data_IF_966614200237
#
_entry.id   IF_966614200237
#
_cell.length_a   1.000
_cell.length_b   1.000
_cell.length_c   1.000
_cell.angle_alpha   90.00
_cell.angle_beta   90.00
_cell.angle_gamma   90.00
#
_symmetry.space_group_name_H-M   'P 1'
#
loop_
_entity.id
_entity.type
_entity.pdbx_description
1 polymer ?
#
# COMPACT_ATOMS: atom_id res chain seq x y z
N UNK A 1 -24.30 -5.82 2.07
CA UNK A 1 -23.12 -4.89 2.93
C UNK A 1 -22.43 -3.95 2.45
N UNK A 2 -21.96 -2.91 2.98
CA UNK A 2 -21.54 -2.37 2.57
C UNK A 2 -19.93 -1.61 3.32
N UNK A 3 -18.45 -1.69 2.56
CA UNK A 3 -17.16 -1.51 3.34
C UNK A 3 -16.79 -0.02 3.33
N UNK A 4 -16.15 0.98 4.37
CA UNK A 4 -15.64 2.19 4.53
C UNK A 4 -14.20 1.71 4.91
N UNK A 5 -13.20 2.10 4.30
CA UNK A 5 -11.93 1.94 4.91
C UNK A 5 -11.20 3.39 4.74
N UNK A 6 -10.85 3.91 6.05
CA UNK A 6 -10.63 5.12 6.37
C UNK A 6 -8.81 5.04 7.23
N UNK A 7 -8.64 5.83 6.48
CA UNK A 7 -6.79 6.18 7.04
C UNK A 7 -7.20 6.45 8.45
N UNK A 8 -6.29 6.40 9.38
CA UNK A 8 -6.55 6.80 10.83
C UNK A 8 -4.78 8.03 11.24
N UNK A 9 -4.19 7.60 10.31
CA UNK A 9 -3.01 8.27 10.63
C UNK A 9 -2.11 8.03 9.33
N UNK A 10 -0.97 8.78 9.06
CA UNK A 10 -0.10 9.17 7.86
C UNK A 10 0.53 7.64 7.65
N UNK A 11 0.46 6.55 6.70
CA UNK A 11 1.37 5.34 6.85
C UNK A 11 3.04 6.12 7.24
N UNK A 12 3.76 4.75 7.97
CA UNK A 12 4.72 4.66 8.37
C UNK A 12 5.73 4.21 7.07
N UNK A 13 6.74 4.38 6.76
CA UNK A 13 7.86 4.01 5.78
C UNK A 13 9.00 3.54 6.93
N UNK A 14 10.05 2.74 6.69
CA UNK A 14 11.14 2.53 6.94
C UNK A 14 12.12 1.77 5.98
N UNK A 15 12.97 2.18 5.65
CA UNK A 15 14.19 2.24 5.04
C UNK A 15 15.19 1.37 5.42
N UNK A 16 15.67 0.45 4.67
CA UNK A 16 17.08 -0.64 5.33
C UNK A 16 17.34 -0.65 4.05
N UNK A 17 18.95 -1.46 4.25
CA UNK A 17 19.23 -2.18 3.16
C UNK A 17 18.94 -3.09 2.87
N UNK A 18 18.19 -3.81 2.88
CA UNK A 18 17.14 -4.72 3.11
C UNK A 18 16.27 -4.45 2.07
N UNK A 19 15.41 -3.80 2.12
CA UNK A 19 14.52 -3.52 1.94
C UNK A 19 13.25 -2.02 2.21
N UNK A 20 12.12 -2.30 2.17
CA UNK A 20 11.23 -0.70 2.46
C UNK A 20 10.03 -1.64 3.39
N UNK A 21 9.69 -1.02 4.41
CA UNK A 21 8.87 -1.68 5.35
C UNK A 21 7.56 -0.63 5.16
N UNK A 22 6.51 -1.19 5.53
CA UNK A 22 5.36 -0.13 5.48
C UNK A 22 4.33 -0.40 6.53
N UNK A 23 4.01 0.86 7.62
CA UNK A 23 2.76 0.09 8.41
C UNK A 23 1.91 1.15 8.72
N UNK A 24 1.07 0.96 7.78
CA UNK A 24 -0.76 1.31 7.52
C UNK A 24 -1.53 1.25 8.73
N UNK A 25 -2.48 2.49 9.23
CA UNK A 25 -3.67 1.92 10.13
C UNK A 25 -4.49 3.21 9.44
N UNK A 26 -5.60 2.23 9.84
CA UNK A 26 -6.83 2.53 9.88
C UNK A 26 -8.15 1.48 10.37
N UNK A 27 -9.54 2.67 9.91
CA UNK A 27 -10.62 1.07 10.42
C UNK A 27 -11.15 1.06 9.34
N UNK A 28 -12.09 0.35 9.55
CA UNK A 28 -12.84 -0.28 8.39
C UNK A 28 -14.23 -0.65 9.15
N UNK A 29 -15.08 0.06 8.44
CA UNK A 29 -16.62 0.90 8.92
C UNK A 29 -17.55 -0.45 8.46
N UNK A 30 -18.20 -1.41 8.90
CA UNK A 30 -18.86 -2.58 8.27
C UNK A 30 -20.80 -2.23 8.40
N UNK A 31 -21.27 -1.95 7.54
CA UNK A 31 -22.48 -1.28 7.17
C UNK A 31 -23.39 -2.40 6.53
N UNK A 32 -24.54 -2.35 7.31
CA UNK A 32 -25.74 -3.52 6.68
C UNK A 32 -26.51 -2.56 5.71
N UNK A 33 -26.86 -2.68 4.79
CA UNK A 33 -27.86 -1.92 3.36
C UNK A 33 -29.17 -2.38 4.20
N UNK A 34 -30.13 -1.43 4.36
CA UNK A 34 -31.63 -2.06 4.00
C UNK A 34 -32.17 -2.35 3.16
N UNK A 35 -33.40 -3.52 3.77
CA UNK A 35 -34.27 -3.98 2.42
C UNK A 35 -34.86 -2.56 1.56
N UNK A 36 -35.13 -2.92 0.40
CA UNK A 36 -35.38 -2.63 -0.23
C UNK A 36 -35.31 -0.85 -0.41
N UNK A 37 -34.27 -0.12 -0.21
CA UNK A 37 -33.44 0.95 -0.36
C UNK A 37 -31.74 0.57 -0.36
N UNK A 38 -30.63 0.74 -1.10
CA UNK A 38 -29.73 0.31 -1.33
C UNK A 38 -28.78 1.72 -0.93
N UNK A 39 -29.33 2.54 -0.62
CA UNK A 39 -29.20 3.95 -0.10
C UNK A 39 -28.99 4.41 1.49
N UNK A 40 -29.35 3.56 2.16
CA UNK A 40 -29.65 3.88 3.54
C UNK A 40 -28.79 2.40 4.26
N UNK A 41 -27.81 2.99 4.83
CA UNK A 41 -27.30 1.98 5.43
C UNK A 41 -26.99 2.20 6.57
N UNK A 42 -26.78 1.18 7.93
CA UNK A 42 -26.44 1.58 9.32
C UNK A 42 -25.17 0.65 9.54
N UNK A 43 -24.59 1.36 10.63
CA UNK A 43 -23.36 1.01 11.14
C UNK A 43 -23.71 -0.41 11.72
N UNK A 44 -22.72 -1.74 11.54
CA UNK A 44 -22.71 -2.69 12.12
C UNK A 44 -21.14 -2.78 13.41
N UNK A 45 -20.68 -2.60 13.04
CA UNK A 45 -19.45 -2.58 13.73
C UNK A 45 -18.07 -2.16 12.56
N UNK A 46 -17.08 -1.51 13.71
CA UNK A 46 -16.07 -1.08 13.50
C UNK A 46 -14.85 -1.70 13.45
N UNK A 47 -13.90 -2.03 12.76
CA UNK A 47 -12.56 -3.10 12.96
C UNK A 47 -11.25 -1.85 12.90
N UNK A 48 -10.39 -2.03 13.59
CA UNK A 48 -9.12 -1.07 13.38
C UNK A 48 -8.37 -2.07 13.00
N UNK A 49 -7.52 -1.97 11.96
CA UNK A 49 -6.79 -2.39 10.66
C UNK A 49 -5.28 -1.58 11.09
N UNK A 50 -4.35 -2.77 11.42
CA UNK A 50 -2.77 -2.46 11.32
C UNK A 50 -2.43 -3.10 10.23
N UNK A 51 -2.30 -2.54 8.78
CA UNK A 51 -1.12 -3.34 7.74
C UNK A 51 0.40 -3.13 8.11
N UNK A 52 0.99 -4.10 7.58
CA UNK A 52 1.95 -4.17 7.77
C UNK A 52 2.78 -5.24 5.97
N UNK A 53 3.46 -4.12 5.47
CA UNK A 53 3.94 -4.65 4.03
C UNK A 53 5.19 -4.62 3.77
N UNK A 54 6.07 -5.36 3.45
CA UNK A 54 7.22 -5.49 2.80
C UNK A 54 7.10 -5.16 1.11
N UNK A 55 8.33 -4.17 0.81
CA UNK A 55 8.38 -4.19 -0.80
C UNK A 55 9.83 -3.60 -0.91
N UNK A 56 9.79 -3.86 -2.54
CA UNK A 56 11.49 -3.74 -2.62
C UNK A 56 11.10 -2.60 -3.99
N UNK A 57 12.40 -1.81 -4.30
CA UNK A 57 12.31 -0.49 -5.01
C UNK A 57 13.14 -1.32 -6.05
N UNK A 58 12.65 -0.62 -7.35
CA UNK A 58 13.66 -0.62 -8.40
C UNK A 58 13.22 0.49 -9.85
N UNK A 59 14.42 0.57 -10.78
CA UNK A 59 14.36 1.33 -11.26
C UNK A 59 13.63 1.00 -12.84
N UNK A 60 13.31 1.53 -13.67
CA UNK A 60 12.73 1.18 -14.91
C UNK A 60 13.11 2.63 -15.61
N UNK A 61 13.58 1.84 -17.14
CA UNK A 61 14.09 3.21 -17.92
C UNK A 61 13.13 2.79 -19.06
N UNK A 62 12.61 3.80 -19.40
CA UNK A 62 12.22 4.32 -21.04
C UNK A 62 12.95 5.24 -21.84
N UNK A 63 12.56 5.31 -22.99
CA UNK A 63 13.80 6.09 -23.81
C UNK A 63 13.79 7.48 -23.87
N UNK A 64 13.09 8.24 -22.29
CA UNK A 64 13.61 9.37 -22.30
C UNK A 64 13.63 9.73 -21.13
N UNK A 65 12.81 8.66 -20.26
CA UNK A 65 12.83 8.86 -18.56
C UNK A 65 12.88 7.86 -17.59
N UNK A 66 13.86 8.16 -16.56
CA UNK A 66 14.02 7.11 -15.25
C UNK A 66 12.60 6.64 -14.24
N UNK A 67 12.45 6.02 -13.97
CA UNK A 67 11.05 6.15 -13.07
C UNK A 67 11.56 4.75 -12.09
N UNK A 68 11.26 5.35 -10.83
CA UNK A 68 11.66 4.67 -9.48
C UNK A 68 9.82 3.84 -9.41
N UNK A 69 10.22 2.36 -9.30
CA UNK A 69 9.26 1.54 -9.14
C UNK A 69 9.32 0.93 -8.07
N UNK A 70 7.92 -0.13 -7.41
CA UNK A 70 8.07 -0.43 -6.44
C UNK A 70 7.37 -1.96 -6.71
N UNK A 71 7.72 -2.74 -6.09
CA UNK A 71 7.09 -4.15 -5.70
C UNK A 71 6.51 -5.23 -4.08
N UNK A 72 5.65 -5.10 -4.26
CA UNK A 72 5.53 -5.19 -2.53
C UNK A 72 5.26 -7.03 -2.78
N UNK A 73 6.10 -7.34 -2.30
CA UNK A 73 6.35 -8.95 -1.73
C UNK A 73 5.42 -9.80 -0.42
N UNK A 74 5.33 -8.98 0.79
CA UNK A 74 4.28 -9.05 1.60
C UNK A 74 3.91 -8.10 2.55
N UNK A 75 1.93 -8.46 2.42
CA UNK A 75 1.14 -7.81 3.34
C UNK A 75 0.60 -8.37 4.50
N UNK A 76 0.63 -8.10 5.75
CA UNK A 76 -0.39 -9.03 6.76
C UNK A 76 -0.78 -7.92 7.03
N UNK A 77 -2.47 -8.01 7.01
CA UNK A 77 -3.35 -7.02 8.44
C UNK A 77 -3.65 -7.77 9.40
N UNK A 78 -3.79 -7.28 10.46
CA UNK A 78 -3.77 -7.33 11.62
C UNK A 78 -5.25 -6.65 12.34
N UNK A 79 -6.20 -7.40 12.28
CA UNK A 79 -7.60 -6.93 12.42
C UNK A 79 -7.94 -6.44 13.91
N UNK A 80 -8.79 -5.75 14.55
CA UNK A 80 -8.99 -5.58 15.89
C UNK A 80 -10.21 -5.30 15.94
N UNK A 81 -11.22 -5.75 17.02
CA UNK A 81 -12.67 -5.17 17.03
C UNK A 81 -12.78 -3.33 17.83
N UNK A 82 -12.83 -2.94 17.20
CA UNK A 82 -13.04 -1.26 17.75
C UNK A 82 -14.54 -0.90 18.57
N UNK A 83 -15.46 -1.06 18.10
CA UNK A 83 -16.86 -1.19 18.55
C UNK A 83 -18.02 -2.11 17.32
N UNK A 84 -19.12 -2.69 17.91
CA UNK A 84 -20.06 -3.17 17.62
C UNK A 84 -21.22 -3.03 18.04
N UNK A 85 -22.06 -2.81 17.34
CA UNK A 85 -24.12 -3.01 17.79
C UNK A 85 -24.47 -4.08 17.56
N UNK A 86 -23.98 -5.49 16.70
CA UNK A 86 -24.53 -6.33 16.46
C UNK A 86 -24.09 -7.34 17.28
N UNK A 87 -23.65 -7.17 18.79
CA UNK A 87 -23.19 -8.09 19.86
C UNK A 87 -21.48 -8.47 19.59
N UNK A 88 -21.17 -8.92 20.35
CA UNK A 88 -19.81 -10.20 20.28
C UNK A 88 -19.72 -11.20 19.56
N UNK A 89 -18.50 -10.95 18.37
CA UNK A 89 -18.08 -11.65 17.65
C UNK A 89 -16.95 -12.30 17.55
N UNK A 90 -16.84 -13.35 17.20
CA UNK A 90 -14.98 -13.36 17.16
C UNK A 90 -14.22 -12.83 15.58
N UNK A 91 -13.40 -12.47 15.52
CA UNK A 91 -12.70 -11.45 14.60
C UNK A 91 -12.03 -12.03 14.15
N UNK A 92 -11.29 -13.30 14.53
CA UNK A 92 -10.35 -14.72 13.56
C UNK A 92 -11.13 -14.82 12.05
N UNK A 93 -12.21 -14.97 11.96
CA UNK A 93 -12.82 -15.50 10.65
C UNK A 93 -12.66 -14.37 9.54
N UNK A 94 -12.98 -13.08 10.08
CA UNK A 94 -12.53 -11.95 9.47
C UNK A 94 -10.67 -12.13 9.01
N UNK A 95 -9.92 -11.99 10.23
CA UNK A 95 -8.38 -11.71 9.83
C UNK A 95 -8.07 -12.65 8.78
N UNK A 96 -8.30 -13.97 9.15
CA UNK A 96 -8.15 -14.98 8.24
C UNK A 96 -9.02 -14.64 6.62
N UNK A 97 -10.05 -13.94 6.51
CA UNK A 97 -10.62 -13.69 5.38
C UNK A 97 -9.49 -12.43 4.53
N UNK A 98 -9.11 -11.54 5.82
CA UNK A 98 -8.41 -10.54 5.15
C UNK A 98 -7.00 -10.83 4.46
N UNK A 99 -6.68 -11.61 5.59
CA UNK A 99 -5.14 -12.30 5.00
C UNK A 99 -5.38 -13.00 3.80
N UNK A 100 -6.35 -13.62 3.26
CA UNK A 100 -6.70 -14.12 1.86
C UNK A 100 -6.60 -12.97 0.72
N UNK A 101 -7.80 -12.16 1.11
CA UNK A 101 -7.83 -11.09 0.14
C UNK A 101 -6.38 -10.17 -0.13
N UNK A 102 -5.55 -10.14 0.60
CA UNK A 102 -4.32 -9.64 0.80
C UNK A 102 -3.75 -10.10 -0.10
N UNK A 103 -3.39 -11.28 -0.48
CA UNK A 103 -2.28 -12.49 -1.64
C UNK A 103 -3.09 -12.41 -2.91
N UNK A 104 -4.53 -12.33 -2.36
CA UNK A 104 -5.17 -12.66 -4.01
C UNK A 104 -5.60 -11.46 -4.92
N UNK A 105 -5.50 -10.79 -3.76
CA UNK A 105 -6.29 -8.77 -4.56
C UNK A 105 -5.70 -7.91 -4.44
N UNK A 106 -5.06 -7.40 -3.42
CA UNK A 106 -4.94 -6.08 -2.88
C UNK A 106 -2.98 -6.12 -3.29
N UNK A 107 -2.33 -7.20 -3.13
CA UNK A 107 -0.44 -7.59 -3.38
C UNK A 107 -0.71 -6.82 -4.46
N UNK A 108 -1.52 -7.54 -5.58
CA UNK A 108 -1.55 -7.55 -7.08
C UNK A 108 -1.88 -5.91 -7.16
N UNK A 109 -3.24 -5.51 -6.70
CA UNK A 109 -3.68 -4.26 -7.38
C UNK A 109 -2.50 -3.04 -6.88
N UNK A 110 -2.18 -3.02 -5.24
CA UNK A 110 -0.79 -2.16 -5.25
C UNK A 110 0.19 -2.49 -6.64
N UNK A 111 0.49 -3.75 -6.82
CA UNK A 111 2.04 -3.80 -7.49
C UNK A 111 1.24 -3.59 -9.21
N UNK A 112 0.41 -3.23 -9.48
CA UNK A 112 -0.18 -2.66 -10.36
C UNK A 112 -0.27 -1.62 -11.13
N UNK A 113 -0.21 -0.64 -9.44
CA UNK A 113 -0.12 0.92 -9.47
C UNK A 113 1.98 1.18 -8.97
N UNK A 114 2.51 0.36 -8.01
CA UNK A 114 4.16 0.79 -7.89
C UNK A 114 4.71 0.15 -9.05
N UNK A 115 4.55 -0.63 -10.16
CA UNK A 115 5.29 -0.67 -10.92
C UNK A 115 4.94 0.24 -12.31
N UNK A 116 3.80 1.27 -11.97
CA UNK A 116 3.83 2.51 -13.00
C UNK A 116 4.93 3.29 -12.69
N UNK A 117 5.35 3.29 -11.49
CA UNK A 117 6.13 4.31 -10.87
C UNK A 117 5.82 6.13 -10.53
N UNK A 118 6.92 6.45 -10.24
CA UNK A 118 6.70 7.88 -10.02
C UNK A 118 8.31 8.06 -11.35
N UNK A 119 8.16 9.41 -11.80
CA UNK A 119 8.94 10.03 -13.05
C UNK A 119 10.55 10.57 -11.76
N UNK A 120 11.47 9.84 -11.81
CA UNK A 120 12.55 10.69 -11.65
C UNK A 120 12.97 12.10 -11.94
N UNK A 121 13.03 13.04 -10.96
CA UNK A 121 13.45 14.52 -11.44
C UNK A 121 14.50 14.91 -12.39
N UNK A 122 14.55 14.87 -13.86
CA UNK A 122 15.53 15.43 -14.74
C UNK A 122 15.38 16.60 -14.94
N UNK A 123 16.10 17.61 -15.29
CA UNK A 123 16.28 18.87 -16.22
C UNK A 123 16.37 18.89 -17.46
N UNK A 124 15.51 19.49 -18.09
CA UNK A 124 15.60 19.67 -19.39
C UNK A 124 16.82 19.48 -20.30
N UNK A 125 17.18 18.86 -21.35
CA UNK A 125 18.67 18.26 -21.98
C UNK A 125 19.02 17.55 -21.30
N UNK A 126 18.79 16.69 -20.22
CA UNK A 126 19.67 15.51 -19.32
C UNK A 126 19.02 14.18 -19.24
N UNK A 127 19.81 13.37 -20.09
CA UNK A 127 19.34 12.33 -20.02
C UNK A 127 20.09 11.87 -18.63
N UNK A 128 19.70 10.50 -18.33
CA UNK A 128 20.07 9.74 -17.08
C UNK A 128 20.31 8.18 -17.73
N UNK A 129 21.71 8.01 -17.73
CA UNK A 129 21.88 6.51 -18.22
C UNK A 129 22.76 5.89 -17.26
N UNK A 130 22.97 4.29 -17.42
CA UNK A 130 23.31 3.56 -16.07
C UNK A 130 23.26 3.86 -14.68
N UNK A 131 22.15 3.79 -14.34
CA UNK A 131 21.17 4.06 -13.39
C UNK A 131 21.32 3.04 -12.62
N UNK A 132 21.56 2.97 -11.12
CA UNK A 132 21.31 2.30 -10.30
C UNK A 132 20.83 2.05 -9.16
N UNK A 133 20.16 1.66 -8.46
CA UNK A 133 18.99 2.36 -7.00
C UNK A 133 20.39 1.18 -6.03
N UNK A 134 19.83 1.88 -4.61
CA UNK A 134 20.56 1.62 -3.48
C UNK A 134 20.02 1.79 -2.43
N UNK A 135 19.41 1.04 -1.35
CA UNK A 135 18.64 1.37 0.00
C UNK A 135 19.89 1.42 0.81
N UNK A 136 19.56 3.01 1.51
CA UNK A 136 20.32 3.04 2.98
C UNK A 136 19.39 2.82 4.16
N UNK A 137 19.67 3.05 5.33
CA UNK A 137 18.94 3.43 6.21
C UNK A 137 18.04 5.24 5.88
N UNK A 138 16.86 5.33 5.95
CA UNK A 138 16.41 5.80 5.56
C UNK A 138 16.56 6.91 4.63
N UNK A 139 16.99 6.31 3.83
CA UNK A 139 17.37 7.11 2.11
C UNK A 139 17.09 5.58 0.87
N UNK A 140 16.68 6.28 -0.37
CA UNK A 140 16.86 5.78 -1.31
C UNK A 140 18.05 5.96 -2.63
N UNK A 141 19.20 5.66 -2.41
CA UNK A 141 20.24 6.35 -3.26
C UNK A 141 19.95 6.26 -4.79
N UNK A 142 19.73 7.14 -5.30
CA UNK A 142 20.11 6.53 -6.87
C UNK A 142 21.14 7.33 -8.00
N UNK A 143 22.09 6.61 -8.17
CA UNK A 143 23.53 6.86 -8.57
C UNK A 143 23.00 6.44 -10.32
N UNK A 144 23.75 7.70 -10.96
CA UNK A 144 23.26 7.61 -12.67
C UNK A 144 24.24 8.48 -13.46
N UNK A 145 25.04 7.88 -14.33
CA UNK A 145 25.78 9.13 -15.71
C UNK A 145 24.62 9.98 -15.95
N UNK A 146 25.00 11.05 -16.25
CA UNK A 146 24.88 12.41 -17.10
C UNK A 146 24.67 12.76 -18.41
N UNK A 147 23.89 12.30 -19.46
CA UNK A 147 24.10 13.10 -20.65
C UNK A 147 23.93 13.98 -21.28
N UNK A 148 24.44 15.26 -21.66
CA UNK A 148 23.94 16.58 -21.56
C UNK A 148 23.71 16.31 -23.51
N UNK A 149 22.52 17.15 -24.09
CA UNK A 149 22.52 17.20 -25.38
C UNK A 149 22.30 18.42 -25.79
#
# INVERSE_FOLDING_TARGET
MELKLNATKPPLLKLSSSGANFTVFGDVLVNVLKPGNSSDSELAFVLGAVVLAEAEFYLKNNSANLFVCGNTTFIRINLSLVSTNIGDFDVDVLQEAANLLSILYIIPLINNYANSGVPFPVIDDMTLTNASLKLGEDYVLVAADIVYS
#
